data_IF_622883126965
#
_entry.id   IF_622883126965
#
_cell.length_a   1.000
_cell.length_b   1.000
_cell.length_c   1.000
_cell.angle_alpha   90.00
_cell.angle_beta   90.00
_cell.angle_gamma   90.00
#
_symmetry.space_group_name_H-M   'P 1'
#
loop_
_entity.id
_entity.type
_entity.pdbx_description
1 polymer ?
#
# COMPACT_ATOMS: atom_id res chain seq x y z
N UNK A 1 23.69 15.26 -15.94
CA UNK A 1 24.00 13.95 -16.35
C UNK A 1 24.48 13.26 -14.82
N UNK A 2 23.20 13.72 -14.13
CA UNK A 2 23.53 12.64 -12.82
C UNK A 2 22.64 12.19 -12.05
N UNK A 3 21.04 12.14 -12.66
CA UNK A 3 19.93 11.92 -12.19
C UNK A 3 19.15 10.58 -12.11
N UNK A 4 19.83 9.34 -12.81
CA UNK A 4 19.61 8.58 -13.55
C UNK A 4 20.15 7.21 -12.70
N UNK A 5 21.13 7.49 -12.01
CA UNK A 5 21.50 6.62 -10.99
C UNK A 5 20.66 6.27 -9.39
N UNK A 6 20.27 7.32 -9.01
CA UNK A 6 19.49 7.35 -7.92
C UNK A 6 18.23 6.86 -8.08
N UNK A 7 17.69 6.85 -9.05
CA UNK A 7 16.36 6.23 -9.80
C UNK A 7 16.18 4.99 -10.14
N UNK A 8 17.32 4.36 -9.83
CA UNK A 8 17.32 2.83 -10.06
C UNK A 8 16.71 1.79 -8.81
N UNK A 9 17.23 2.49 -7.83
CA UNK A 9 16.92 1.90 -6.44
C UNK A 9 16.08 2.25 -5.83
N UNK A 10 14.68 3.27 -5.92
CA UNK A 10 14.00 3.56 -5.20
C UNK A 10 12.61 3.53 -5.80
N UNK A 11 11.67 2.84 -5.18
CA UNK A 11 9.94 3.27 -5.77
C UNK A 11 9.98 4.59 -5.52
N UNK A 12 9.02 5.12 -6.54
CA UNK A 12 8.55 6.33 -7.40
C UNK A 12 7.41 6.54 -6.49
N UNK A 13 7.24 7.80 -5.88
CA UNK A 13 5.74 8.32 -5.47
C UNK A 13 5.11 8.95 -6.73
N UNK A 14 3.69 8.68 -6.95
CA UNK A 14 3.32 8.76 -8.16
C UNK A 14 2.12 9.43 -7.61
N UNK A 15 1.85 10.82 -8.54
CA UNK A 15 0.18 11.17 -8.77
C UNK A 15 -0.50 10.04 -9.16
N UNK A 16 -2.19 10.38 -9.17
CA UNK A 16 -3.06 9.23 -9.22
C UNK A 16 -3.28 9.11 -11.01
N UNK A 17 -2.48 10.19 -11.59
CA UNK A 17 -2.60 10.16 -13.28
C UNK A 17 -1.38 9.31 -13.77
N UNK A 18 -0.54 9.19 -13.12
CA UNK A 18 1.07 9.04 -13.49
C UNK A 18 0.82 7.24 -12.96
N UNK A 19 0.30 6.87 -12.22
CA UNK A 19 -0.11 5.80 -11.38
C UNK A 19 -1.21 5.25 -12.39
N UNK A 20 -2.07 5.62 -12.76
CA UNK A 20 -3.19 4.97 -14.05
C UNK A 20 -2.73 5.00 -15.24
N UNK A 21 -1.70 5.69 -15.66
CA UNK A 21 -1.02 5.65 -17.23
C UNK A 21 -0.10 4.53 -16.66
N UNK A 22 0.62 4.23 -16.14
CA UNK A 22 1.52 3.41 -15.55
C UNK A 22 0.58 2.20 -15.06
N UNK A 23 -0.36 1.88 -14.90
CA UNK A 23 -1.01 1.06 -14.65
C UNK A 23 -1.27 0.21 -15.81
N UNK A 24 -2.39 0.82 -16.72
CA UNK A 24 -2.75 0.19 -18.10
C UNK A 24 -1.07 0.10 -19.21
N UNK A 25 0.02 0.47 -18.76
CA UNK A 25 0.97 0.52 -19.81
C UNK A 25 1.91 -1.32 -18.92
N UNK A 26 1.07 -1.40 -17.85
CA UNK A 26 1.88 -2.41 -16.95
C UNK A 26 1.19 -3.78 -18.05
N UNK A 27 -0.48 -3.41 -18.03
CA UNK A 27 -1.65 -4.27 -18.14
C UNK A 27 -1.63 -4.61 -19.57
N UNK A 28 -1.24 -3.80 -20.55
CA UNK A 28 -0.83 -4.14 -21.80
C UNK A 28 0.47 -4.28 -22.00
N UNK A 29 1.30 -4.77 -21.39
CA UNK A 29 2.47 -5.07 -21.79
C UNK A 29 2.35 -7.14 -21.13
N UNK A 30 1.26 -7.25 -20.06
CA UNK A 30 1.21 -8.57 -19.83
C UNK A 30 1.11 -8.74 -18.32
N UNK A 31 1.79 -7.52 -17.39
CA UNK A 31 2.37 -7.66 -16.75
C UNK A 31 0.73 -7.60 -15.18
N UNK A 32 1.26 -8.87 -14.45
CA UNK A 32 0.61 -8.72 -12.99
C UNK A 32 0.92 -7.49 -11.78
N UNK A 33 0.12 -6.86 -12.22
CA UNK A 33 -0.01 -5.71 -11.39
C UNK A 33 -0.99 -5.95 -9.81
N UNK A 34 -0.15 -5.85 -8.54
CA UNK A 34 -0.11 -6.04 -7.16
C UNK A 34 -0.65 -4.53 -6.69
N UNK A 35 -1.78 -4.64 -5.76
CA UNK A 35 -1.71 -3.39 -4.94
C UNK A 35 -2.41 -3.66 -3.62
N UNK A 36 -1.67 -3.04 -2.51
CA UNK A 36 -2.10 -2.85 -1.14
C UNK A 36 -2.75 -1.22 -1.07
N UNK A 37 -3.06 -1.37 0.12
CA UNK A 37 -3.20 -0.08 0.89
C UNK A 37 -3.42 -0.37 2.70
N UNK A 38 -2.95 0.85 3.30
CA UNK A 38 -2.89 1.13 4.76
C UNK A 38 -1.94 2.68 4.46
N UNK A 39 -2.15 2.85 6.28
CA UNK A 39 -1.49 3.98 6.65
C UNK A 39 0.23 3.66 7.03
N UNK A 40 0.49 3.18 7.14
CA UNK A 40 2.14 3.10 7.25
C UNK A 40 2.58 3.73 7.68
N UNK A 41 2.48 4.15 9.24
CA UNK A 41 2.93 5.32 10.15
C UNK A 41 4.22 4.91 10.53
N UNK A 42 4.96 3.95 11.37
CA UNK A 42 5.64 3.59 11.92
C UNK A 42 5.98 2.62 11.36
N UNK A 43 7.20 2.26 10.14
CA UNK A 43 7.07 0.96 9.78
C UNK A 43 8.27 -0.01 10.85
N UNK A 44 7.95 -0.88 10.73
CA UNK A 44 8.31 -2.25 11.31
C UNK A 44 8.46 -3.42 10.45
N UNK A 45 9.74 -4.61 10.85
CA UNK A 45 9.96 -5.91 10.39
C UNK A 45 8.48 -6.55 9.43
N UNK A 46 7.34 -6.65 10.79
CA UNK A 46 5.82 -6.68 9.91
C UNK A 46 4.66 -6.06 8.72
N UNK A 47 5.12 -5.26 8.36
CA UNK A 47 5.51 -4.15 7.24
C UNK A 47 6.37 -4.68 5.76
N UNK A 48 7.25 -4.90 6.24
CA UNK A 48 8.35 -4.92 5.40
C UNK A 48 8.24 -6.96 4.68
N UNK A 49 7.69 -7.72 5.54
CA UNK A 49 7.60 -9.12 5.18
C UNK A 49 6.18 -9.13 4.67
N UNK A 50 5.26 -8.28 5.04
CA UNK A 50 4.31 -8.24 4.48
C UNK A 50 4.01 -7.69 3.02
N UNK A 51 5.04 -6.82 2.80
CA UNK A 51 4.90 -6.31 1.39
C UNK A 51 5.83 -7.23 0.32
N UNK A 52 6.84 -8.00 1.14
CA UNK A 52 7.69 -8.78 0.35
C UNK A 52 6.59 -9.95 0.30
N UNK A 53 5.89 -10.69 0.81
CA UNK A 53 5.17 -11.29 0.27
C UNK A 53 4.05 -11.01 -0.98
N UNK A 54 3.02 -9.52 -0.71
CA UNK A 54 2.27 -8.81 -1.50
C UNK A 54 3.25 -9.05 -2.97
N UNK A 55 4.40 -8.34 -3.25
CA UNK A 55 5.27 -8.06 -4.52
C UNK A 55 6.05 -9.44 -4.84
N UNK A 56 5.43 -10.69 -3.99
CA UNK A 56 5.91 -11.90 -5.01
C UNK A 56 4.27 -12.75 -5.39
N UNK A 57 3.40 -11.53 -5.38
CA UNK A 57 2.01 -12.30 -6.02
C UNK A 57 2.22 -11.81 -7.33
N UNK A 58 2.64 -10.75 -7.96
CA UNK A 58 2.78 -10.20 -9.43
C UNK A 58 4.21 -9.71 -9.90
N UNK A 59 3.96 -8.91 -10.69
CA UNK A 59 5.23 -8.34 -11.29
C UNK A 59 5.64 -6.76 -11.04
N UNK A 60 4.27 -6.00 -10.53
CA UNK A 60 4.93 -4.76 -10.01
C UNK A 60 3.62 -4.19 -8.98
N UNK A 61 3.70 -3.83 -7.50
CA UNK A 61 3.48 -3.39 -6.57
C UNK A 61 3.21 -2.21 -6.54
N UNK A 62 1.98 -1.67 -6.63
CA UNK A 62 1.72 -0.46 -5.73
C UNK A 62 1.06 -0.43 -4.53
N UNK A 63 1.28 0.41 -4.29
CA UNK A 63 1.25 0.91 -2.49
C UNK A 63 -0.05 1.93 -2.43
N UNK A 64 -1.16 2.18 -2.36
CA UNK A 64 -1.98 3.46 -1.51
C UNK A 64 -1.72 3.79 -0.51
N UNK A 65 -1.06 4.38 -0.17
CA UNK A 65 -0.70 5.42 1.25
C UNK A 65 -2.23 6.06 1.56
N UNK A 66 -2.81 5.89 3.10
CA UNK A 66 -3.98 6.73 3.22
C UNK A 66 -3.22 8.20 3.68
N UNK A 67 -3.51 9.09 3.09
CA UNK A 67 -2.90 10.80 3.30
C UNK A 67 -3.28 11.28 5.10
N UNK A 68 -3.09 12.04 5.46
CA UNK A 68 -2.74 12.38 7.29
C UNK A 68 -4.01 12.39 7.66
N UNK A 69 -5.41 13.06 6.72
CA UNK A 69 -6.61 14.25 7.24
C UNK A 69 -7.39 11.99 7.55
N UNK A 70 -7.09 11.16 6.22
CA UNK A 70 -7.68 9.90 6.14
C UNK A 70 -6.99 8.91 7.43
N UNK A 71 -6.07 9.15 8.01
CA UNK A 71 -5.35 8.54 8.56
C UNK A 71 -5.79 9.39 10.20
N UNK A 72 -5.81 10.60 10.36
CA UNK A 72 -6.72 10.72 11.47
C UNK A 72 -8.29 10.29 11.81
N UNK A 73 -8.44 10.21 10.64
CA UNK A 73 -10.15 9.61 11.12
C UNK A 73 -10.14 8.30 11.08
N UNK A 74 -9.96 7.59 10.76
CA UNK A 74 -9.30 5.75 11.22
C UNK A 74 -8.92 5.70 12.49
N UNK A 75 -7.60 6.67 12.52
CA UNK A 75 -6.46 6.35 14.06
C UNK A 75 -6.52 7.00 15.51
N UNK A 76 -7.61 8.21 15.43
CA UNK A 76 -7.63 9.28 15.72
C UNK A 76 -6.45 10.63 16.01
N UNK A 77 -7.17 11.27 16.62
CA UNK A 77 -5.92 12.74 16.43
C UNK A 77 -4.15 12.99 16.61
N UNK A 78 -3.86 11.84 17.54
CA UNK A 78 -2.49 11.59 18.01
C UNK A 78 -1.76 10.55 16.59
N UNK A 79 -2.42 10.25 15.35
CA UNK A 79 -1.93 9.76 14.05
C UNK A 79 -2.23 10.46 13.15
N UNK A 80 -1.41 10.74 12.20
CA UNK A 80 -0.43 9.59 12.20
C UNK A 80 1.30 10.20 12.49
N UNK A 81 2.03 9.92 13.34
CA UNK A 81 3.30 10.17 13.66
C UNK A 81 4.29 10.98 12.58
N UNK A 82 3.98 10.65 11.70
CA UNK A 82 5.15 11.11 10.46
C UNK A 82 3.72 11.22 9.56
N UNK A 83 4.49 12.63 8.80
CA UNK A 83 3.35 13.28 7.48
C UNK A 83 3.29 12.45 6.63
N UNK A 84 2.20 12.28 5.46
CA UNK A 84 2.67 11.55 4.67
C UNK A 84 3.53 11.57 3.48
N UNK A 85 4.05 12.78 3.36
CA UNK A 85 5.31 12.42 2.58
C UNK A 85 6.47 12.11 2.62
N UNK A 86 6.76 11.96 4.11
CA UNK A 86 7.98 11.68 4.72
C UNK A 86 7.51 9.72 4.90
N UNK A 87 6.79 9.02 4.95
CA UNK A 87 5.94 7.91 5.05
C UNK A 87 5.60 7.32 3.36
N UNK A 88 5.40 8.44 2.33
CA UNK A 88 5.50 7.41 1.14
C UNK A 88 7.02 7.55 0.62
N UNK A 89 7.96 8.95 1.36
CA UNK A 89 9.75 8.45 0.92
C UNK A 89 10.16 7.22 1.52
N UNK A 90 9.21 6.91 2.69
CA UNK A 90 9.89 5.68 3.27
C UNK A 90 9.79 4.54 2.81
N UNK A 91 8.68 4.29 2.36
CA UNK A 91 7.80 3.05 1.42
C UNK A 91 8.71 3.03 -0.07
N UNK A 92 8.41 3.81 -0.67
CA UNK A 92 9.02 4.26 -1.81
C UNK A 92 10.81 3.27 -2.21
N UNK A 93 11.33 3.27 -0.93
CA UNK A 93 12.73 3.34 -0.44
C UNK A 93 12.78 1.73 -0.24
N UNK A 94 11.94 1.27 0.13
CA UNK A 94 11.45 0.08 -0.17
C UNK A 94 11.53 -0.98 -0.98
N UNK A 95 12.63 -2.11 -1.04
CA UNK A 95 12.94 -2.63 -2.23
C UNK A 95 11.59 -3.74 -2.72
N UNK A 96 10.89 -4.06 -1.96
CA UNK A 96 9.88 -4.63 -2.76
C UNK A 96 8.26 -3.45 -3.25
N UNK A 97 8.52 -2.31 -3.35
CA UNK A 97 7.99 -1.56 -3.28
C UNK A 97 8.12 -0.87 -4.95
N UNK A 98 7.43 -1.11 -6.06
CA UNK A 98 7.90 -0.05 -7.07
C UNK A 98 7.15 0.90 -7.21
N UNK A 99 5.18 1.36 -6.71
CA UNK A 99 5.18 2.63 -6.88
C UNK A 99 4.49 2.98 -5.62
N UNK A 100 4.08 4.07 -4.88
CA UNK A 100 3.33 4.74 -3.95
C UNK A 100 2.43 5.97 -4.35
N UNK A 101 1.35 5.60 -4.05
CA UNK A 101 0.26 6.72 -4.22
C UNK A 101 -0.28 7.03 -3.38
N UNK A 102 -0.46 8.26 -3.21
CA UNK A 102 -1.40 9.06 -1.31
C UNK A 102 -2.84 9.29 -1.94
N UNK A 103 -4.07 8.61 -1.21
CA UNK A 103 -5.10 9.14 -1.62
C UNK A 103 -5.70 9.69 0.05
N UNK A 104 -6.27 10.15 -0.32
CA UNK A 104 -7.18 11.22 0.75
C UNK A 104 -8.78 10.53 1.11
N UNK A 105 -8.91 9.46 0.57
CA UNK A 105 -10.30 8.65 1.17
C UNK A 105 -10.16 7.56 2.31
N UNK A 106 -10.97 7.29 2.97
CA UNK A 106 -10.79 6.36 3.96
C UNK A 106 -10.86 5.00 3.53
N UNK A 107 -11.22 4.74 2.41
CA UNK A 107 -11.26 3.70 1.42
C UNK A 107 -10.48 3.95 0.36
N UNK A 108 -9.81 2.87 -0.18
CA UNK A 108 -9.08 2.88 -1.45
C UNK A 108 -9.64 2.25 -3.27
N UNK A 109 -11.33 2.29 -2.98
CA UNK A 109 -12.07 1.89 -4.11
C UNK A 109 -11.92 2.92 -5.23
N UNK A 110 -11.78 3.81 -5.34
CA UNK A 110 -11.57 4.32 -6.34
C UNK A 110 -10.34 4.45 -6.83
N UNK A 111 -9.31 3.93 -6.28
CA UNK A 111 -7.57 4.23 -6.31
C UNK A 111 -7.47 2.87 -7.42
N UNK A 112 -8.44 1.72 -6.66
CA UNK A 112 -8.31 0.49 -7.06
C UNK A 112 -9.07 0.25 -8.35
N UNK A 113 -10.20 1.19 -8.97
CA UNK A 113 -10.96 1.31 -10.30
C UNK A 113 -10.19 1.80 -11.04
N UNK A 114 -9.07 2.97 -10.87
CA UNK A 114 -7.99 3.74 -11.69
C UNK A 114 -6.96 2.56 -11.80
N UNK A 115 -6.61 1.63 -11.10
CA UNK A 115 -5.39 0.85 -11.55
C UNK A 115 -5.50 -0.57 -12.10
N UNK A 116 -6.94 -0.80 -11.38
CA UNK A 116 -7.27 -1.77 -11.59
C UNK A 116 -6.36 -3.36 -11.52
N UNK A 117 -5.96 -3.13 -10.64
CA UNK A 117 -4.69 -4.91 -9.79
C UNK A 117 -5.51 -5.70 -10.13
N UNK A 118 -4.66 -6.89 -10.91
CA UNK A 118 -4.88 -8.27 -10.87
C UNK A 118 -4.79 -8.92 -9.44
N UNK A 119 -4.39 -8.49 -8.89
CA UNK A 119 -4.78 -9.05 -7.65
C UNK A 119 -4.04 -7.71 -6.09
N UNK A 120 -5.83 -8.13 -5.40
CA UNK A 120 -5.43 -7.01 -4.26
C UNK A 120 -5.01 -7.44 -2.76
N UNK A 121 -4.01 -7.31 -2.12
CA UNK A 121 -3.96 -7.61 -1.32
C UNK A 121 -4.04 -7.14 0.31
N UNK A 122 -4.70 -8.01 1.20
CA UNK A 122 -5.11 -7.46 2.51
C UNK A 122 -4.53 -8.20 3.67
N UNK A 123 -4.47 -7.21 4.62
CA UNK A 123 -3.75 -8.29 6.09
C UNK A 123 -4.76 -9.33 6.19
N UNK A 124 -4.33 -10.34 7.04
CA UNK A 124 -5.11 -11.51 7.42
C UNK A 124 -5.75 -11.86 8.47
N UNK A 125 -6.48 -9.83 9.52
CA UNK A 125 -7.16 -9.84 10.30
C UNK A 125 -8.71 -9.26 9.51
N UNK A 126 -8.48 -9.21 8.50
CA UNK A 126 -9.58 -8.69 7.09
C UNK A 126 -9.85 -10.42 6.74
N UNK A 127 -9.92 -11.29 7.02
CA UNK A 127 -10.11 -12.70 6.41
C UNK A 127 -11.23 -13.13 7.34
N UNK A 128 -11.21 -13.16 8.60
CA UNK A 128 -11.92 -13.98 9.88
C UNK A 128 -12.79 -13.10 10.50
N UNK A 129 -13.36 -11.56 9.62
CA UNK A 129 -14.47 -10.98 10.50
C UNK A 129 -15.53 -10.69 9.48
N UNK A 130 -16.77 -9.69 9.69
CA UNK A 130 -17.81 -8.96 9.41
C UNK A 130 -17.56 -7.70 8.24
N UNK A 131 -15.88 -8.05 8.46
CA UNK A 131 -15.48 -6.82 7.50
C UNK A 131 -14.60 -7.55 6.21
N UNK A 132 -15.29 -7.41 5.22
CA UNK A 132 -14.27 -7.32 4.27
C UNK A 132 -14.05 -5.93 3.59
N UNK A 133 -13.02 -6.09 2.83
CA UNK A 133 -12.44 -4.81 2.22
C UNK A 133 -13.46 -4.49 1.51
N UNK A 134 -13.70 -3.01 1.54
CA UNK A 134 -15.06 -2.94 0.26
C UNK A 134 -14.22 -2.61 -0.83
N UNK A 135 -12.82 -2.95 -1.23
CA UNK A 135 -11.88 -2.87 -2.08
C UNK A 135 -12.06 -4.07 -2.93
N UNK A 136 -12.27 -4.58 -2.29
CA UNK A 136 -12.95 -6.59 -2.89
C UNK A 136 -13.50 -6.74 -3.94
N UNK A 137 -14.77 -6.55 -3.36
CA UNK A 137 -15.81 -6.13 -4.29
C UNK A 137 -15.13 -5.20 -5.37
N UNK A 138 -14.81 -4.18 -5.91
CA UNK A 138 -14.39 -3.42 -6.60
C UNK A 138 -13.10 -4.55 -7.29
N UNK A 139 -12.18 -4.92 -7.10
CA UNK A 139 -11.56 -5.83 -7.86
C UNK A 139 -12.12 -7.37 -8.39
N UNK A 140 -13.03 -7.76 -7.75
CA UNK A 140 -13.65 -9.28 -8.21
C UNK A 140 -14.38 -8.83 -9.47
N UNK A 141 -15.34 -7.32 -9.42
CA UNK A 141 -16.04 -7.24 -10.38
C UNK A 141 -15.91 -7.06 -11.56
N UNK A 142 -14.01 -6.83 -12.00
CA UNK A 142 -13.66 -7.05 -13.16
C UNK A 142 -12.94 -8.01 -13.30
N UNK A 143 -12.45 -9.17 -12.39
CA UNK A 143 -11.80 -10.72 -12.41
C UNK A 143 -10.60 -10.70 -11.83
N UNK A 144 -10.36 -9.67 -11.15
CA UNK A 144 -9.29 -9.34 -10.19
C UNK A 144 -9.15 -10.49 -8.72
N UNK A 145 -8.36 -11.32 -8.29
CA UNK A 145 -8.20 -12.03 -7.04
C UNK A 145 -8.31 -11.26 -5.56
N UNK A 146 -8.52 -11.30 -4.49
CA UNK A 146 -8.15 -10.83 -3.51
C UNK A 146 -7.38 -11.66 -2.58
N UNK A 147 -5.96 -11.37 -2.12
CA UNK A 147 -5.17 -12.41 -1.70
C UNK A 147 -5.41 -11.72 0.19
N UNK A 148 -4.88 -12.75 1.42
CA UNK A 148 -5.22 -12.53 2.40
C UNK A 148 -3.17 -12.68 3.17
N UNK A 149 -2.48 -11.92 3.35
CA UNK A 149 -1.54 -12.49 4.21
C UNK A 149 -1.70 -12.15 5.80
N UNK A 150 -1.24 -13.08 6.16
CA UNK A 150 -1.21 -12.96 7.72
C UNK A 150 -0.33 -12.25 8.07
N UNK A 151 -0.61 -11.71 8.83
CA UNK A 151 0.61 -10.36 10.12
C UNK A 151 1.56 -11.24 11.01
N UNK A 152 2.50 -10.82 10.94
CA UNK A 152 3.58 -11.39 12.12
C UNK A 152 3.30 -10.90 13.22
N UNK A 153 3.08 -12.04 14.34
CA UNK A 153 2.64 -11.87 16.06
C UNK A 153 4.02 -10.81 16.77
N UNK A 154 3.36 -9.83 17.05
CA UNK A 154 4.27 -9.25 18.01
C UNK A 154 4.31 -8.14 17.17
N UNK A 155 4.49 -7.84 16.20
CA UNK A 155 4.66 -6.33 15.29
C UNK A 155 3.49 -5.46 15.06
N UNK A 156 3.35 -4.66 15.49
CA UNK A 156 2.47 -3.23 15.11
C UNK A 156 3.37 -2.11 15.77
N UNK A 157 3.03 -0.75 15.12
CA UNK A 157 2.91 0.53 15.01
C UNK A 157 2.45 1.01 16.27
N UNK A 158 1.27 0.44 16.84
CA UNK A 158 0.50 0.49 18.14
C UNK A 158 1.67 0.49 19.46
N UNK A 159 2.09 -0.82 19.22
CA UNK A 159 3.08 -1.43 20.05
C UNK A 159 4.54 -0.27 20.49
N UNK A 160 4.86 -0.39 19.13
CA UNK A 160 6.26 0.22 19.10
C UNK A 160 5.91 1.31 19.96
N UNK A 161 4.78 2.24 19.65
CA UNK A 161 4.37 4.01 20.34
C UNK A 161 3.76 3.37 21.79
N UNK A 162 3.48 2.45 22.00
CA UNK A 162 3.12 2.08 23.51
C UNK A 162 4.54 1.65 23.87
N UNK A 163 5.54 1.12 24.00
CA UNK A 163 6.54 0.90 24.13
C UNK A 163 7.90 2.31 24.48
N UNK A 164 7.71 3.26 23.54
CA UNK A 164 7.95 4.52 23.78
C UNK A 164 7.71 5.50 24.74
N UNK A 165 6.55 5.00 24.83
CA UNK A 165 5.72 6.19 26.03
C UNK A 165 5.75 5.25 27.49
N UNK A 166 5.97 4.61 27.70
CA UNK A 166 6.50 3.26 28.89
C UNK A 166 7.58 3.38 29.32
#
# INVERSE_FOLDING_TARGET
MTDDAANRFSGRVLTWEDAATLAESLHVSGQVVVFTNGCFDLLHRGHVEYLQRARGLGDFLFVGLNGDESVRRLKGAGRPILPETDRAEVLAALRAVDAVVIFSGDTAERLVEALRPNVYVKGGDWQTGARRPPEAAVVESYGGRVEYIPYLPGRSTSEIIAHIRS
#
